data_IF_438634122290
#
_entry.id   IF_438634122290
#
_cell.length_a   1.000
_cell.length_b   1.000
_cell.length_c   1.000
_cell.angle_alpha   90.00
_cell.angle_beta   90.00
_cell.angle_gamma   90.00
#
_symmetry.space_group_name_H-M   'P 1'
#
loop_
_entity.id
_entity.type
_entity.pdbx_description
1 polymer ?
#
# COMPACT_ATOMS: atom_id res chain seq x y z
N UNK A 1 20.31 -8.34 53.59
CA UNK A 1 20.19 -8.58 52.32
C UNK A 1 18.96 -8.43 51.67
N UNK A 2 18.50 -7.17 50.90
CA UNK A 2 17.00 -7.12 50.95
C UNK A 2 17.01 -6.90 49.15
N UNK A 3 16.29 -8.08 48.29
CA UNK A 3 16.66 -7.37 46.96
C UNK A 3 15.37 -6.83 46.34
N UNK A 4 15.18 -5.93 46.08
CA UNK A 4 14.03 -4.99 45.59
C UNK A 4 13.59 -4.98 43.98
N UNK A 5 12.89 -5.71 43.90
CA UNK A 5 12.10 -6.01 42.71
C UNK A 5 11.44 -4.50 41.55
N UNK A 6 12.20 -4.48 40.59
CA UNK A 6 11.98 -3.19 40.16
C UNK A 6 11.07 -3.83 38.72
N UNK A 7 9.68 -3.61 39.31
CA UNK A 7 9.01 -4.10 38.21
C UNK A 7 9.08 -3.01 37.31
N UNK A 8 9.28 -3.39 35.72
CA UNK A 8 9.07 -2.31 34.88
C UNK A 8 8.10 -2.70 34.41
N UNK A 9 7.16 -1.79 34.26
CA UNK A 9 5.83 -1.54 33.77
C UNK A 9 6.01 -1.23 32.49
N UNK A 10 5.59 -2.08 31.63
CA UNK A 10 5.97 -1.60 30.06
C UNK A 10 4.57 -0.81 29.77
N UNK A 11 4.35 0.18 29.48
CA UNK A 11 3.59 1.06 29.04
C UNK A 11 3.64 0.46 27.25
N UNK A 12 2.51 -0.33 26.88
CA UNK A 12 2.44 -0.18 25.12
C UNK A 12 1.88 1.06 25.02
N UNK A 13 2.89 1.92 24.04
CA UNK A 13 3.17 3.20 23.45
C UNK A 13 1.91 2.77 22.37
N UNK A 14 0.50 3.14 22.25
CA UNK A 14 -0.88 2.58 21.82
C UNK A 14 -0.54 4.21 20.53
N UNK A 15 0.27 3.87 19.54
CA UNK A 15 0.27 4.52 18.23
C UNK A 15 -1.59 4.86 17.70
N UNK A 16 -2.03 5.82 18.15
CA UNK A 16 -2.82 6.01 17.20
C UNK A 16 -2.75 6.65 15.95
N UNK A 17 -3.12 6.44 14.75
CA UNK A 17 -3.41 6.58 13.69
C UNK A 17 -3.31 8.25 13.57
N UNK A 18 -3.14 9.03 12.95
CA UNK A 18 -3.12 10.75 13.04
C UNK A 18 -4.60 10.60 11.81
N UNK A 19 -5.12 11.65 12.48
CA UNK A 19 -6.26 11.92 11.54
C UNK A 19 -6.38 12.88 10.75
N UNK A 20 -6.27 13.20 9.87
CA UNK A 20 -5.77 14.36 9.04
C UNK A 20 -7.29 14.94 8.29
N UNK A 21 -7.73 16.05 7.83
CA UNK A 21 -8.59 16.69 6.84
C UNK A 21 -7.79 16.82 5.31
N UNK A 22 -8.79 16.75 4.60
CA UNK A 22 -8.49 16.74 2.66
C UNK A 22 -9.96 17.32 2.11
N UNK A 23 -9.68 17.11 0.94
CA UNK A 23 -10.62 16.99 0.10
C UNK A 23 -10.62 15.77 -1.14
N UNK A 24 -11.73 15.32 -1.69
CA UNK A 24 -11.82 13.92 -2.01
C UNK A 24 -12.53 14.33 -3.57
N UNK A 25 -12.15 13.91 -4.82
CA UNK A 25 -12.94 14.49 -6.17
C UNK A 25 -13.19 13.03 -6.85
N UNK A 26 -13.76 13.17 -7.65
CA UNK A 26 -13.98 12.09 -8.38
C UNK A 26 -13.15 12.28 -9.95
N UNK A 27 -12.29 11.38 -9.85
CA UNK A 27 -11.02 11.08 -11.23
C UNK A 27 -11.67 10.60 -12.36
N UNK A 28 -12.25 9.69 -12.79
CA UNK A 28 -12.24 9.09 -13.71
C UNK A 28 -13.81 8.08 -13.44
N UNK A 29 -14.48 7.36 -14.30
CA UNK A 29 -15.51 6.31 -14.30
C UNK A 29 -15.38 5.44 -15.15
N UNK A 30 -13.85 5.53 -15.92
CA UNK A 30 -13.45 4.53 -16.80
C UNK A 30 -12.61 3.42 -16.53
N UNK A 31 -12.13 2.54 -17.08
CA UNK A 31 -11.88 1.36 -16.60
C UNK A 31 -9.68 1.83 -16.63
N UNK A 32 -9.78 1.88 -17.59
CA UNK A 32 -8.39 2.39 -18.22
C UNK A 32 -7.76 3.65 -17.71
N UNK A 33 -7.73 4.11 -16.69
CA UNK A 33 -7.46 5.71 -16.38
C UNK A 33 -6.11 5.23 -15.55
N UNK A 34 -5.89 4.02 -14.47
CA UNK A 34 -4.76 3.58 -14.91
C UNK A 34 -3.66 3.38 -15.59
N UNK A 35 -4.01 2.59 -16.72
CA UNK A 35 -3.31 2.33 -17.33
C UNK A 35 -2.08 3.68 -18.39
N UNK A 36 -2.94 4.67 -18.42
CA UNK A 36 -2.03 5.77 -19.37
C UNK A 36 -2.24 6.01 -20.63
N UNK A 37 -3.86 7.03 -21.04
CA UNK A 37 -3.71 7.21 -22.35
C UNK A 37 -3.37 8.40 -22.88
N UNK A 38 -2.04 7.98 -23.62
CA UNK A 38 -0.83 9.23 -24.15
C UNK A 38 0.10 9.64 -23.14
N UNK A 39 0.23 9.32 -21.84
CA UNK A 39 0.93 9.59 -20.85
C UNK A 39 1.73 8.75 -20.37
N UNK A 40 3.51 8.44 -20.03
CA UNK A 40 3.74 7.84 -19.03
C UNK A 40 2.85 7.46 -17.70
N UNK A 41 1.74 6.12 -18.15
CA UNK A 41 1.18 5.49 -17.16
C UNK A 41 0.55 6.58 -16.22
N UNK A 42 -0.06 5.87 -15.30
CA UNK A 42 -0.15 6.14 -13.66
C UNK A 42 1.23 6.69 -13.25
N UNK A 43 1.49 7.53 -12.50
CA UNK A 43 2.59 7.91 -11.67
C UNK A 43 3.31 6.99 -10.52
N UNK A 44 2.76 6.12 -10.25
CA UNK A 44 2.72 4.41 -9.34
C UNK A 44 3.05 3.35 -10.57
N UNK A 45 2.68 3.85 -11.73
CA UNK A 45 3.09 2.49 -12.40
C UNK A 45 2.63 0.56 -11.96
N UNK A 46 1.46 0.56 -11.57
CA UNK A 46 1.02 -0.39 -11.27
C UNK A 46 0.36 -0.85 -12.46
N UNK A 47 -0.27 -0.33 -13.57
CA UNK A 47 -0.96 -1.02 -14.38
C UNK A 47 -0.20 -0.34 -16.03
N UNK A 48 1.04 -0.34 -15.84
CA UNK A 48 1.87 0.62 -17.08
C UNK A 48 1.57 -0.28 -18.38
N UNK A 49 1.51 -0.02 -19.42
CA UNK A 49 1.08 -0.53 -20.92
C UNK A 49 2.07 -1.51 -21.18
N UNK A 50 3.19 -2.24 -20.95
CA UNK A 50 4.68 -2.25 -21.66
C UNK A 50 4.42 -3.70 -20.36
N UNK A 51 3.68 -3.40 -19.30
CA UNK A 51 3.77 -4.70 -18.70
C UNK A 51 2.40 -5.26 -18.63
N UNK A 52 1.22 -4.60 -19.43
CA UNK A 52 -0.06 -5.38 -19.91
C UNK A 52 -0.97 -4.82 -19.73
N UNK A 53 -0.78 -3.20 -18.87
CA UNK A 53 -1.72 -2.72 -18.25
C UNK A 53 -2.56 -3.10 -17.24
N UNK A 54 -4.28 -3.39 -16.90
CA UNK A 54 -4.89 -3.68 -16.38
C UNK A 54 -4.82 -4.81 -15.69
N UNK A 55 -4.14 -5.82 -16.96
CA UNK A 55 -4.20 -6.99 -17.01
C UNK A 55 -2.38 -6.96 -16.23
N UNK A 56 -1.99 -6.71 -15.75
CA UNK A 56 -1.01 -6.78 -15.56
C UNK A 56 -0.95 -7.56 -13.74
N UNK A 57 -0.03 -8.62 -13.50
CA UNK A 57 0.41 -8.92 -12.52
C UNK A 57 0.01 -7.79 -11.09
N UNK A 58 1.28 -7.03 -11.39
CA UNK A 58 1.13 -6.08 -10.67
C UNK A 58 0.16 -4.96 -10.10
N UNK A 59 -0.87 -4.88 -11.11
CA UNK A 59 -2.27 -4.26 -11.64
C UNK A 59 -3.28 -5.27 -10.02
N UNK A 60 -2.96 -6.47 -9.97
CA UNK A 60 -3.71 -7.16 -9.48
C UNK A 60 -4.34 -7.15 -7.60
N UNK A 61 -3.97 -6.01 -7.01
CA UNK A 61 -4.10 -5.65 -5.81
C UNK A 61 -6.15 -5.69 -5.49
N UNK A 62 -6.20 -6.51 -4.33
CA UNK A 62 -7.91 -6.21 -4.20
C UNK A 62 -8.23 -4.46 -4.63
N UNK A 63 -7.74 -3.79 -4.43
CA UNK A 63 -7.96 -1.99 -4.77
C UNK A 63 -8.00 -1.88 -6.02
N UNK A 64 -7.17 -2.08 -6.65
CA UNK A 64 -7.49 -2.08 -8.31
C UNK A 64 -8.30 -2.75 -8.54
N UNK A 65 -8.38 -4.06 -8.91
CA UNK A 65 -9.74 -4.86 -9.19
C UNK A 65 -11.00 -4.36 -8.62
N UNK A 66 -11.39 -4.22 -7.42
CA UNK A 66 -12.21 -3.31 -6.83
C UNK A 66 -12.65 -2.09 -6.99
N UNK A 67 -11.82 -1.09 -8.01
CA UNK A 67 -11.57 0.28 -8.28
C UNK A 67 -11.86 1.05 -6.77
N UNK A 68 -10.73 0.28 -5.92
CA UNK A 68 -11.03 1.37 -4.60
C UNK A 68 -9.76 2.22 -4.79
N UNK A 69 -9.62 2.50 -5.54
CA UNK A 69 -7.83 3.91 -5.66
C UNK A 69 -8.53 5.15 -5.86
N UNK A 70 -7.16 5.73 -5.61
CA UNK A 70 -7.24 7.25 -6.12
C UNK A 70 -5.89 7.50 -6.82
N UNK A 71 -5.61 8.66 -7.37
CA UNK A 71 -4.47 9.79 -7.03
C UNK A 71 -4.68 10.48 -6.00
N UNK A 72 -3.37 11.04 -5.73
CA UNK A 72 -3.38 12.54 -4.47
C UNK A 72 -2.91 13.61 -5.32
N UNK A 73 -2.93 14.50 -4.28
CA UNK A 73 -2.41 15.48 -4.75
C UNK A 73 -0.44 15.64 -4.66
N UNK A 74 0.08 16.23 -5.21
CA UNK A 74 1.68 16.35 -5.07
C UNK A 74 2.41 16.51 -3.61
N UNK A 75 1.32 17.50 -2.67
CA UNK A 75 1.75 17.35 -0.96
C UNK A 75 2.05 15.52 -0.55
N UNK A 76 0.69 15.12 -0.92
CA UNK A 76 0.76 13.87 -0.44
C UNK A 76 1.90 12.63 -1.03
N UNK A 77 1.82 12.97 -2.49
CA UNK A 77 2.86 12.18 -3.40
C UNK A 77 3.99 12.04 -2.78
N UNK A 78 4.52 12.95 -2.55
CA UNK A 78 5.98 13.50 -2.41
C UNK A 78 6.92 13.15 -4.08
N UNK A 79 7.89 12.21 -4.09
CA UNK A 79 7.92 11.37 -5.21
C UNK A 79 7.80 10.54 -5.08
N UNK A 80 6.86 9.69 -4.70
CA UNK A 80 6.15 8.81 -5.18
C UNK A 80 6.47 7.59 -3.88
N UNK A 81 6.71 7.96 -2.71
CA UNK A 81 7.31 7.49 -1.36
C UNK A 81 5.53 6.69 -0.94
N UNK A 82 4.32 7.65 -1.61
CA UNK A 82 3.19 6.97 -0.98
C UNK A 82 2.28 5.79 -2.08
N UNK A 83 3.48 5.30 -2.95
CA UNK A 83 2.48 4.40 -4.29
C UNK A 83 2.21 3.21 -3.40
N UNK A 84 1.23 2.99 -3.50
CA UNK A 84 0.65 1.73 -2.77
C UNK A 84 0.11 1.58 -1.00
N UNK A 85 0.65 2.89 -1.00
CA UNK A 85 -0.08 3.01 0.60
C UNK A 85 -1.66 3.51 0.87
N UNK A 86 -2.41 2.74 2.12
CA UNK A 86 -3.81 2.73 2.19
C UNK A 86 -3.99 3.72 2.93
N UNK A 87 -5.53 4.44 2.68
CA UNK A 87 -6.24 5.33 3.43
C UNK A 87 -7.58 4.74 3.68
N UNK A 88 -7.86 4.78 4.79
CA UNK A 88 -9.43 5.00 5.06
C UNK A 88 -9.96 6.88 4.98
N UNK A 89 -10.65 6.98 4.47
CA UNK A 89 -11.26 7.69 3.97
C UNK A 89 -12.52 8.06 4.22
N UNK A 90 -13.08 9.26 4.98
CA UNK A 90 -14.08 9.30 6.25
C UNK A 90 -15.13 10.61 5.45
N UNK A 91 -16.28 10.89 4.67
CA UNK A 91 -17.09 11.50 4.89
C UNK A 91 -18.06 11.75 5.70
N UNK A 92 -17.99 12.78 6.57
CA UNK A 92 -19.82 13.70 7.81
C UNK A 92 -20.42 13.63 7.08
N UNK A 93 -20.76 13.91 6.19
CA UNK A 93 -22.40 14.93 5.51
C UNK A 93 -22.15 16.31 5.82
N UNK A 94 -21.09 16.51 6.17
CA UNK A 94 -20.88 18.00 6.21
C UNK A 94 -20.19 18.87 5.01
N UNK A 95 -20.92 18.22 3.73
CA UNK A 95 -20.78 19.32 2.47
C UNK A 95 -21.35 20.45 2.71
N UNK A 96 -20.87 22.18 2.49
CA UNK A 96 -21.57 22.86 2.32
C UNK A 96 -23.15 22.93 1.67
N UNK A 97 -23.09 22.60 0.65
CA UNK A 97 -24.74 22.46 0.13
C UNK A 97 -25.44 21.86 0.68
N UNK A 98 -25.08 20.70 1.48
CA UNK A 98 -26.07 19.22 1.97
C UNK A 98 -25.97 18.55 0.72
N UNK A 99 -25.14 17.91 0.31
CA UNK A 99 -24.95 17.46 -0.32
C UNK A 99 -23.90 15.68 -0.08
N UNK A 100 -24.76 14.45 -0.85
CA UNK A 100 -24.33 13.49 -0.36
C UNK A 100 -24.99 12.68 0.88
N UNK A 101 -24.03 11.34 1.34
CA UNK A 101 -24.32 11.05 2.84
C UNK A 101 -23.15 10.45 2.95
N UNK A 102 -22.95 10.20 4.56
CA UNK A 102 -21.56 10.15 5.61
C UNK A 102 -21.50 8.62 5.05
N UNK A 103 -20.11 8.48 4.84
CA UNK A 103 -19.62 7.17 4.31
C UNK A 103 -18.04 6.77 4.76
N UNK A 104 -17.37 5.41 4.75
CA UNK A 104 -15.92 5.62 4.34
C UNK A 104 -15.62 4.27 3.97
N UNK A 105 -14.91 4.22 3.34
CA UNK A 105 -14.08 3.13 2.78
C UNK A 105 -12.15 3.35 2.90
N UNK A 106 -11.85 2.24 2.42
CA UNK A 106 -10.60 2.08 2.34
C UNK A 106 -9.80 2.18 1.18
N UNK A 107 -9.11 3.40 0.69
CA UNK A 107 -8.71 3.11 -0.96
C UNK A 107 -6.66 3.36 -0.71
N UNK A 108 -6.87 2.60 -2.02
CA UNK A 108 -4.98 2.69 -2.28
C UNK A 108 -4.50 3.64 -3.29
N UNK A 109 -3.59 4.56 -2.81
CA UNK A 109 -2.70 5.38 -3.72
C UNK A 109 -2.10 4.67 -5.04
N UNK A 110 -2.24 5.51 -6.35
CA UNK A 110 -2.20 4.42 -7.42
C UNK A 110 -1.69 5.64 -8.69
N UNK A 111 -2.22 6.80 -7.69
CA UNK A 111 -1.51 7.68 -8.91
C UNK A 111 -1.35 9.41 -8.34
N UNK A 112 -0.64 10.28 -8.91
CA UNK A 112 -0.65 11.65 -8.65
C UNK A 112 -1.01 12.00 -9.32
N UNK A 113 -1.23 14.06 -9.19
CA UNK A 113 -1.55 14.67 -9.59
C UNK A 113 -2.86 15.25 -9.52
N UNK A 114 -3.73 14.72 -8.64
CA UNK A 114 -5.15 15.25 -7.94
C UNK A 114 -4.50 17.28 -7.78
N UNK A 115 -6.03 17.41 -8.31
CA UNK A 115 -6.23 18.57 -7.49
C UNK A 115 -6.90 18.93 -6.09
N UNK A 116 -7.81 17.69 -5.70
CA UNK A 116 -8.23 17.65 -4.23
C UNK A 116 -7.16 16.75 -3.69
N UNK A 117 -7.00 16.11 -2.39
CA UNK A 117 -6.16 15.82 -1.54
C UNK A 117 -6.09 14.02 -2.15
N UNK A 118 -7.49 13.82 -2.57
CA UNK A 118 -7.97 12.72 -3.38
C UNK A 118 -8.07 12.36 -4.75
N UNK A 119 -7.97 12.16 -5.57
CA UNK A 119 -8.93 11.74 -6.89
C UNK A 119 -9.41 10.64 -7.21
N UNK A 120 -10.39 10.07 -6.83
CA UNK A 120 -10.72 8.75 -6.56
C UNK A 120 -11.54 7.62 -7.95
N UNK A 121 -11.68 7.09 -8.16
CA UNK A 121 -12.45 6.64 -9.25
C UNK A 121 -13.86 6.33 -8.59
N UNK A 122 -14.23 6.79 -9.64
CA UNK A 122 -16.09 6.64 -9.52
C UNK A 122 -16.46 5.88 -8.21
N UNK A 123 -16.40 4.63 -8.85
CA UNK A 123 -16.82 3.49 -7.55
C UNK A 123 -16.91 3.24 -6.90
N UNK A 124 -15.56 3.37 -5.73
CA UNK A 124 -15.32 4.17 -4.33
C UNK A 124 -15.63 5.91 -3.75
N UNK A 125 -15.55 6.80 -4.81
CA UNK A 125 -16.32 8.22 -4.74
C UNK A 125 -17.50 8.37 -4.19
N UNK A 126 -18.48 7.20 -4.96
CA UNK A 126 -19.97 6.81 -4.65
C UNK A 126 -19.99 6.22 -3.81
N UNK A 127 -19.29 5.31 -3.08
CA UNK A 127 -19.28 4.69 -1.82
C UNK A 127 -19.33 5.55 -0.55
N UNK A 128 -18.63 6.41 -0.66
CA UNK A 128 -17.61 7.35 0.62
C UNK A 128 -19.03 8.12 0.54
N UNK A 129 -19.86 9.12 -0.41
CA UNK A 129 -20.26 10.06 -1.07
C UNK A 129 -21.99 9.74 -0.74
N UNK A 130 -22.06 8.87 -1.56
CA UNK A 130 -23.42 8.58 -2.40
C UNK A 130 -23.75 9.60 -3.45
N UNK A 131 -22.80 9.75 -4.24
CA UNK A 131 -22.34 10.98 -5.06
C UNK A 131 -21.43 10.22 -6.03
N UNK A 132 -21.84 11.25 -7.67
CA UNK A 132 -21.16 10.51 -8.63
C UNK A 132 -19.95 12.00 -9.08
N UNK A 133 -20.02 13.23 -8.57
CA UNK A 133 -19.17 13.85 -9.24
C UNK A 133 -18.62 14.97 -7.94
N UNK A 134 -18.03 15.86 -8.41
CA UNK A 134 -18.20 17.17 -7.12
C UNK A 134 -16.61 17.12 -6.30
N UNK A 135 -16.62 18.00 -5.24
CA UNK A 135 -15.44 17.62 -4.31
C UNK A 135 -16.02 17.65 -2.78
N UNK A 136 -15.93 16.82 -2.28
CA UNK A 136 -16.26 16.51 -0.50
C UNK A 136 -14.98 16.98 0.32
N UNK A 137 -15.20 17.51 1.21
CA UNK A 137 -14.55 17.63 2.38
C UNK A 137 -14.23 16.00 2.98
N UNK A 138 -13.25 15.63 3.60
CA UNK A 138 -12.72 13.92 3.97
C UNK A 138 -12.16 14.20 5.41
N UNK A 139 -12.35 13.53 6.23
CA UNK A 139 -11.02 13.10 7.11
C UNK A 139 -10.27 11.54 6.48
N UNK A 140 -8.99 11.80 6.39
CA UNK A 140 -8.47 10.44 6.46
C UNK A 140 -7.19 10.09 7.37
N UNK A 141 -7.10 8.87 7.42
CA UNK A 141 -5.88 8.66 8.35
C UNK A 141 -5.13 7.04 7.35
N UNK A 142 -3.98 7.12 7.34
CA UNK A 142 -3.38 5.81 6.88
C UNK A 142 -3.54 4.45 8.01
N UNK A 143 -3.95 3.78 6.92
CA UNK A 143 -3.65 2.30 7.35
C UNK A 143 -3.50 1.01 6.62
N UNK A 144 -2.65 0.04 7.39
CA UNK A 144 -2.43 -1.30 6.65
C UNK A 144 -3.42 -1.85 5.38
N UNK A 145 -2.84 -2.23 4.01
CA UNK A 145 -3.27 -2.13 3.19
C UNK A 145 -3.84 -3.87 3.63
N UNK A 146 -4.82 -4.54 2.62
CA UNK A 146 -5.49 -5.90 2.64
C UNK A 146 -4.29 -6.17 1.43
N UNK A 147 -3.92 -7.44 1.09
CA UNK A 147 -3.18 -8.13 0.40
C UNK A 147 -3.93 -8.89 0.03
N UNK A 148 -3.61 -9.51 -1.88
CA UNK A 148 -4.25 -10.79 -2.29
C UNK A 148 -3.24 -11.81 -1.60
N UNK A 149 -4.01 -13.18 -2.15
CA UNK A 149 -3.60 -14.45 -1.91
C UNK A 149 -2.41 -14.63 -2.05
N UNK A 150 -1.88 -13.89 -3.22
CA UNK A 150 -0.90 -14.51 -3.93
C UNK A 150 0.65 -13.55 -3.13
N UNK A 151 0.48 -13.20 -2.46
CA UNK A 151 1.58 -12.43 -1.79
C UNK A 151 2.14 -11.05 -2.73
N UNK A 152 3.42 -10.22 -1.79
CA UNK A 152 3.97 -9.17 -2.31
C UNK A 152 4.38 -9.76 -3.81
N UNK A 153 3.89 -8.83 -4.46
CA UNK A 153 5.08 -9.09 -6.25
C UNK A 153 6.10 -7.92 -6.44
N UNK A 154 7.40 -8.32 -7.51
CA UNK A 154 8.28 -7.24 -7.97
C UNK A 154 8.26 -7.49 -9.08
N UNK A 155 7.48 -6.38 -9.67
CA UNK A 155 7.09 -6.74 -11.02
C UNK A 155 8.42 -6.01 -11.81
N UNK A 156 8.63 -6.73 -13.08
CA UNK A 156 9.71 -5.79 -14.37
C UNK A 156 9.26 -5.10 -14.70
N UNK A 157 9.01 -3.52 -14.85
CA UNK A 157 8.84 -2.53 -15.40
C UNK A 157 9.94 -2.53 -16.79
N UNK A 158 11.24 -1.96 -16.73
CA UNK A 158 11.59 -2.07 -18.20
C UNK A 158 12.82 -3.37 -17.15
N UNK A 159 13.48 -3.76 -18.60
CA UNK A 159 14.02 -5.07 -19.08
C UNK A 159 15.80 -4.32 -19.62
N UNK A 160 16.29 -3.42 -19.17
CA UNK A 160 17.31 -2.77 -20.17
C UNK A 160 18.43 -3.49 -19.03
N UNK A 161 19.77 -3.43 -19.93
CA UNK A 161 20.64 -4.20 -19.87
C UNK A 161 21.36 -3.92 -18.70
N UNK A 162 21.74 -2.54 -18.43
CA UNK A 162 22.37 -1.59 -17.42
C UNK A 162 21.55 -1.53 -16.40
N UNK A 163 20.27 -0.68 -16.46
CA UNK A 163 19.55 -0.26 -16.04
C UNK A 163 18.31 -0.89 -15.97
N UNK A 164 17.62 -1.69 -14.03
CA UNK A 164 16.88 -1.91 -14.20
C UNK A 164 15.15 -1.46 -13.22
N UNK A 165 14.33 -1.41 -13.68
CA UNK A 165 13.27 -0.62 -13.04
C UNK A 165 12.09 -1.83 -12.64
N UNK A 166 11.87 -1.47 -11.03
CA UNK A 166 10.90 -2.82 -10.51
C UNK A 166 9.36 -2.00 -10.40
N UNK A 167 8.65 -2.75 -10.05
CA UNK A 167 7.09 -2.23 -9.36
C UNK A 167 7.69 -3.09 -7.97
N UNK A 168 7.01 -2.46 -7.13
CA UNK A 168 6.75 -3.45 -5.73
C UNK A 168 5.01 -3.32 -5.33
N UNK A 169 4.55 -4.08 -5.41
CA UNK A 169 2.89 -4.29 -5.35
C UNK A 169 2.69 -4.89 -4.57
N UNK A 170 1.02 -5.35 -4.14
CA UNK A 170 0.58 -6.15 -3.24
C UNK A 170 1.37 -6.10 -1.74
N UNK A 171 1.89 -5.15 -1.41
CA UNK A 171 2.56 -4.52 0.06
C UNK A 171 1.60 -4.31 0.83
N UNK A 172 1.56 -4.69 2.24
CA UNK A 172 0.97 -4.18 3.67
C UNK A 172 0.94 -2.43 3.87
N UNK A 173 2.57 -1.92 3.61
CA UNK A 173 2.50 -0.93 3.87
C UNK A 173 3.83 -0.37 2.24
N UNK A 174 3.68 1.28 1.86
CA UNK A 174 4.84 0.98 1.33
C UNK A 174 6.33 0.90 1.12
N UNK A 175 7.01 0.40 0.29
CA UNK A 175 7.96 -0.05 0.34
C UNK A 175 9.03 1.55 0.58
N UNK A 176 9.72 1.48 1.78
CA UNK A 176 10.87 2.50 1.45
C UNK A 176 12.69 2.34 1.52
N UNK A 177 12.73 0.90 1.22
CA UNK A 177 14.22 0.54 0.99
C UNK A 177 14.14 -0.86 -0.05
N UNK A 178 14.79 -0.88 -0.85
CA UNK A 178 15.12 -2.09 -1.78
C UNK A 178 16.23 -2.16 -2.48
N UNK A 179 17.16 -3.82 -2.56
CA UNK A 179 18.04 -3.94 -3.00
C UNK A 179 17.87 -5.18 -3.80
N UNK A 180 18.12 -5.55 -4.72
CA UNK A 180 18.56 -6.48 -5.67
C UNK A 180 19.61 -7.13 -5.34
N UNK A 181 20.24 -8.42 -5.37
CA UNK A 181 20.85 -9.14 -5.70
C UNK A 181 21.19 -10.31 -6.28
N UNK A 182 22.14 -9.59 -7.89
CA UNK A 182 22.29 -10.92 -9.07
C UNK A 182 23.85 -11.01 -8.44
N UNK A 183 23.41 -12.34 -8.55
CA UNK A 183 25.14 -13.29 -8.57
C UNK A 183 26.09 -13.10 -7.49
N UNK A 184 25.03 -13.09 -6.20
CA UNK A 184 25.54 -12.63 -4.90
C UNK A 184 26.01 -10.96 -4.78
N UNK A 185 26.13 -9.95 -5.61
CA UNK A 185 26.57 -8.77 -5.10
C UNK A 185 25.19 -8.16 -5.17
N UNK A 186 25.34 -7.28 -4.29
CA UNK A 186 23.84 -6.26 -3.77
C UNK A 186 23.95 -5.31 -4.42
N UNK A 187 22.93 -4.57 -5.18
CA UNK A 187 23.09 -3.32 -6.02
C UNK A 187 21.41 -2.75 -4.75
N UNK A 188 22.11 -1.49 -4.49
CA UNK A 188 20.37 -0.50 -4.15
C UNK A 188 19.54 0.08 -4.90
N UNK A 189 18.71 -0.11 -4.81
CA UNK A 189 17.68 0.50 -5.59
C UNK A 189 17.21 2.01 -5.28
N UNK A 190 16.94 3.08 -6.00
CA UNK A 190 16.72 4.23 -5.62
C UNK A 190 15.06 3.83 -6.25
N UNK A 191 13.98 5.25 -5.54
CA UNK A 191 13.09 5.50 -5.64
C UNK A 191 12.78 6.36 -6.54
N UNK A 192 11.68 6.39 -7.99
CA UNK A 192 12.31 7.55 -8.94
C UNK A 192 10.61 7.86 -9.16
N UNK A 193 9.68 8.61 -8.63
CA UNK A 193 8.65 8.68 -8.63
C UNK A 193 7.91 7.23 -8.29
N UNK A 194 7.08 6.72 -8.88
CA UNK A 194 6.37 5.30 -8.16
C UNK A 194 6.92 4.20 -8.66
N UNK A 195 8.57 4.01 -8.91
CA UNK A 195 9.52 2.94 -9.28
C UNK A 195 10.67 2.91 -8.78
N UNK A 196 11.19 1.79 -8.89
CA UNK A 196 12.69 1.28 -7.75
C UNK A 196 13.32 0.92 -8.98
N UNK A 197 14.34 1.70 -9.22
CA UNK A 197 16.06 1.53 -10.15
C UNK A 197 17.31 1.66 -9.88
N UNK A 198 17.68 0.72 -10.57
CA UNK A 198 19.14 0.02 -10.14
C UNK A 198 19.71 -0.21 -11.31
N UNK A 199 21.62 0.53 -11.01
CA UNK A 199 22.42 0.47 -12.22
C UNK A 199 22.78 -1.01 -11.52
N UNK A 200 22.82 -2.09 -12.58
CA UNK A 200 23.03 -3.34 -12.37
C UNK A 200 24.51 -3.91 -13.40
N UNK A 201 24.70 -3.02 -13.96
CA UNK A 201 25.90 -3.05 -15.29
C UNK A 201 26.11 -4.80 -15.71
N UNK A 202 26.79 -4.97 -16.46
CA UNK A 202 26.44 -6.69 -16.83
C UNK A 202 27.18 -7.80 -15.91
N UNK A 203 25.91 -8.34 -15.43
CA UNK A 203 25.69 -8.95 -14.54
C UNK A 203 25.31 -10.32 -14.75
N UNK A 204 25.41 -11.75 -14.30
CA UNK A 204 24.68 -12.49 -14.75
C UNK A 204 24.84 -13.06 -13.28
N UNK A 205 23.64 -14.45 -12.84
CA UNK A 205 23.59 -15.26 -11.93
C UNK A 205 21.90 -15.38 -11.34
N UNK A 206 21.58 -16.20 -9.85
CA UNK A 206 20.75 -16.21 -9.36
C UNK A 206 20.18 -14.37 -8.72
N UNK A 207 19.16 -14.02 -8.78
CA UNK A 207 18.22 -13.04 -8.41
C UNK A 207 17.55 -12.91 -7.38
N UNK A 208 18.12 -12.22 -6.23
CA UNK A 208 17.14 -11.92 -5.24
C UNK A 208 16.32 -10.40 -5.05
N UNK A 209 15.45 -10.22 -4.32
CA UNK A 209 15.23 -8.91 -4.21
C UNK A 209 14.98 -9.00 -3.08
N UNK A 210 14.96 -7.94 -2.18
CA UNK A 210 14.78 -7.44 -1.06
C UNK A 210 14.13 -6.48 -0.24
N UNK A 211 12.82 -6.03 0.12
CA UNK A 211 12.41 -5.29 -0.03
C UNK A 211 11.84 -4.59 1.46
N UNK A 212 12.37 -3.55 2.13
CA UNK A 212 11.92 -3.00 3.58
C UNK A 212 10.59 -2.17 3.03
N UNK A 213 9.65 -2.68 4.17
CA UNK A 213 8.19 -1.75 3.98
C UNK A 213 8.18 -0.49 4.96
N UNK A 214 7.22 0.58 5.10
CA UNK A 214 7.33 1.72 6.05
C UNK A 214 7.10 0.96 7.77
N UNK A 215 6.14 -0.10 7.77
CA UNK A 215 6.30 -0.31 9.18
C UNK A 215 7.31 -1.31 9.60
N UNK A 216 8.80 -1.06 8.93
CA UNK A 216 10.14 -2.08 9.27
C UNK A 216 9.63 -3.12 8.58
N UNK A 217 8.83 -3.82 8.59
CA UNK A 217 8.63 -5.32 8.05
C UNK A 217 9.76 -5.59 6.65
N UNK A 218 9.92 -6.90 6.16
CA UNK A 218 10.65 -7.03 5.19
C UNK A 218 10.22 -8.29 4.49
N UNK A 219 10.34 -7.83 3.11
CA UNK A 219 9.78 -8.81 1.97
C UNK A 219 11.08 -9.19 1.12
N UNK A 220 11.34 -10.93 1.22
CA UNK A 220 12.33 -11.81 0.21
C UNK A 220 11.61 -12.04 -0.63
N UNK A 221 12.41 -11.48 -2.11
CA UNK A 221 11.75 -12.65 -2.82
C UNK A 221 13.16 -13.31 -3.57
N UNK A 222 12.95 -14.56 -3.72
CA UNK A 222 14.26 -15.78 -3.97
C UNK A 222 14.25 -15.91 -5.69
N UNK A 223 15.41 -16.28 -6.44
CA UNK A 223 15.31 -16.96 -7.14
C UNK A 223 15.17 -16.23 -8.21
N UNK A 224 14.08 -15.15 -8.85
CA UNK A 224 13.51 -14.43 -9.75
C UNK A 224 14.39 -14.98 -10.69
N UNK A 225 12.62 -14.65 -11.30
CA UNK A 225 12.98 -14.88 -13.13
C UNK A 225 13.80 -16.26 -13.59
N UNK A 226 14.29 -17.13 -12.55
CA UNK A 226 15.08 -18.87 -13.19
C UNK A 226 16.71 -17.95 -13.47
N UNK A 227 16.57 -16.26 -12.80
CA UNK A 227 18.15 -16.14 -13.21
C UNK A 227 18.08 -14.37 -14.05
N UNK A 228 19.15 -13.94 -13.90
CA UNK A 228 18.54 -12.42 -14.19
C UNK A 228 18.71 -12.33 -15.46
N UNK A 229 19.13 -12.93 -16.21
CA UNK A 229 19.58 -12.84 -17.99
C UNK A 229 18.13 -13.00 -18.65
N UNK A 230 17.07 -13.83 -17.54
CA UNK A 230 15.87 -14.38 -18.08
C UNK A 230 14.57 -13.46 -17.88
N UNK A 231 14.76 -12.12 -16.87
CA UNK A 231 14.13 -11.05 -16.88
C UNK A 231 13.27 -10.81 -18.15
N UNK A 232 12.22 -10.46 -18.28
CA UNK A 232 11.37 -9.67 -19.50
C UNK A 232 10.51 -8.61 -18.84
N UNK A 233 10.68 -7.17 -19.54
CA UNK A 233 9.35 -6.06 -19.05
C UNK A 233 8.10 -7.30 -18.99
N UNK A 234 7.49 -6.88 -18.06
CA UNK A 234 5.99 -7.77 -17.29
C UNK A 234 5.63 -9.09 -16.85
N UNK A 235 7.52 -8.96 -16.61
CA UNK A 235 7.65 -10.23 -15.61
C UNK A 235 7.65 -10.35 -14.19
N UNK A 236 7.04 -10.63 -13.57
CA UNK A 236 7.08 -10.75 -11.79
C UNK A 236 7.88 -11.96 -10.98
N UNK A 237 8.22 -11.80 -9.76
CA UNK A 237 8.61 -12.36 -9.04
C UNK A 237 7.72 -12.61 -7.97
N UNK A 238 7.49 -13.75 -7.52
CA UNK A 238 6.49 -13.56 -5.83
C UNK A 238 6.95 -14.29 -4.97
N UNK A 239 6.83 -13.58 -3.67
CA UNK A 239 7.48 -14.65 -2.37
C UNK A 239 6.91 -15.68 -2.50
N UNK A 240 7.76 -16.94 -2.02
CA UNK A 240 7.67 -18.47 -1.78
C UNK A 240 7.01 -18.36 -0.43
N UNK A 241 5.68 -18.73 -0.71
CA UNK A 241 4.45 -18.97 0.32
C UNK A 241 5.43 -19.76 1.92
N UNK A 242 6.40 -19.65 2.24
CA UNK A 242 7.09 -20.31 3.57
C UNK A 242 7.56 -18.81 4.04
N UNK A 243 7.20 -17.80 4.61
CA UNK A 243 7.62 -16.80 5.57
C UNK A 243 6.35 -16.84 6.43
N UNK A 244 6.23 -17.61 6.97
CA UNK A 244 5.11 -17.16 8.19
C UNK A 244 5.33 -16.14 8.94
N UNK A 245 4.75 -15.26 9.19
CA UNK A 245 5.24 -13.67 10.24
C UNK A 245 5.35 -14.25 11.36
N UNK A 246 6.97 -14.44 11.29
CA UNK A 246 7.94 -14.84 12.51
C UNK A 246 7.79 -13.16 12.67
N UNK A 247 6.85 -12.11 13.74
CA UNK A 247 7.00 -11.39 14.32
C UNK A 247 5.60 -10.61 14.63
N UNK A 248 4.76 -11.06 14.24
CA UNK A 248 3.01 -11.10 15.08
C UNK A 248 3.07 -11.22 16.01
N UNK A 249 3.50 -10.92 16.93
CA UNK A 249 3.40 -10.33 18.93
C UNK A 249 1.80 -10.77 18.80
N UNK A 250 1.37 -12.18 19.03
CA UNK A 250 -0.23 -12.39 19.21
C UNK A 250 -0.45 -11.40 20.76
N UNK A 251 -1.06 -10.62 20.34
CA UNK A 251 -2.11 -9.98 21.69
C UNK A 251 -2.60 -11.15 22.13
N UNK A 252 -2.62 -10.96 23.54
CA UNK A 252 -3.35 -12.51 24.05
C UNK A 252 -4.66 -11.84 24.30
N UNK A 253 -5.41 -12.68 23.91
CA UNK A 253 -6.88 -12.87 23.92
C UNK A 253 -7.36 -12.46 25.49
N UNK A 254 -7.91 -11.20 26.05
CA UNK A 254 -8.19 -11.22 27.13
C UNK A 254 -9.87 -12.05 27.16
N UNK A 255 -9.65 -13.01 27.74
CA UNK A 255 -10.79 -14.05 28.46
C UNK A 255 -12.18 -12.74 28.57
N UNK A 256 -13.14 -12.71 27.94
CA UNK A 256 -14.18 -12.06 28.55
C UNK A 256 -15.20 -12.91 29.52
N UNK A 257 -14.40 -12.34 30.78
CA UNK A 257 -15.18 -12.94 32.23
C UNK A 257 -16.36 -12.03 32.14
N UNK A 258 -17.13 -12.77 31.83
CA UNK A 258 -18.53 -12.15 32.41
C UNK A 258 -18.90 -11.77 33.62
N UNK A 259 -18.62 -10.20 33.78
CA UNK A 259 -19.17 -10.00 35.75
C UNK A 259 -20.31 -10.04 35.65
N UNK A 260 -20.94 -10.61 36.42
CA UNK A 260 -21.80 -11.29 37.04
C UNK A 260 -22.28 -9.63 38.15
N UNK A 261 -23.65 -8.99 37.85
CA UNK A 261 -23.82 -8.23 38.96
C UNK A 261 -24.73 -8.92 39.82
N UNK A 262 -24.33 -8.66 40.83
CA UNK A 262 -25.17 -9.26 42.13
C UNK A 262 -25.72 -8.07 42.84
N UNK A 263 -26.95 -8.17 43.07
CA UNK A 263 -27.64 -6.55 43.62
C UNK A 263 -27.74 -7.39 44.88
N UNK A 264 -27.55 -6.44 45.92
CA UNK A 264 -27.13 -6.37 47.16
C UNK A 264 -28.16 -6.25 48.05
N UNK A 265 -29.36 -6.94 48.19
CA UNK A 265 -30.90 -6.44 48.79
C UNK A 265 -30.87 -5.86 50.13
N UNK A 266 -29.53 -5.24 50.88
CA UNK A 266 -29.68 -4.71 52.15
C UNK A 266 -29.37 -3.25 51.63
N UNK A 267 -29.72 -2.88 50.54
CA UNK A 267 -29.48 -1.22 49.82
C UNK A 267 -31.11 -0.54 49.52
N UNK A 268 -31.84 -1.18 49.88
CA UNK A 268 -33.26 -0.88 49.79
C UNK A 268 -34.48 -0.46 50.85
#
# INVERSE_FOLDING_TARGET
MAVRAVVACLLSQQVFAEMHRGSMSMWASTKDTLVGYKSMGSACMFADKKMGGLESVTAQTPYIKAKNYCAVNRGLYGNGEVCGRCYKLTYKGDHEQGLGRPGSHVVQVVDSGSWATFDCHMTVFNKITDYDTGIFPVDYEEVPCETSPEGPIAGVLDDDYYWTKFVFSNLRYPATAATITIGGKPHKMKLIGGYWGAWTGPIKGPTDIKVTEENGDKVSFHNCFGGWKNRKTGAACKTSQSQSLVGAKAFPRQSLSLMRWEIDPSQL
#
